data_IF_624221788299
#
_entry.id   IF_624221788299
#
_cell.length_a   1.000
_cell.length_b   1.000
_cell.length_c   1.000
_cell.angle_alpha   90.00
_cell.angle_beta   90.00
_cell.angle_gamma   90.00
#
_symmetry.space_group_name_H-M   'P 1'
#
loop_
_entity.id
_entity.type
_entity.pdbx_description
1 polymer ?
#
# COMPACT_ATOMS: atom_id res chain seq x y z
N UNK A 1 -44.16 -10.15 -17.85
CA UNK A 1 -43.17 -10.60 -18.77
C UNK A 1 -42.69 -9.09 -19.27
N UNK A 2 -43.22 -8.13 -19.00
CA UNK A 2 -42.15 -6.74 -19.15
C UNK A 2 -40.81 -6.35 -18.73
N UNK A 3 -40.52 -7.12 -17.77
CA UNK A 3 -38.85 -6.79 -17.03
C UNK A 3 -38.33 -8.05 -18.18
N UNK A 4 -38.50 -9.01 -18.49
CA UNK A 4 -37.46 -9.73 -19.84
C UNK A 4 -37.47 -9.05 -20.92
N UNK A 5 -38.41 -8.27 -21.55
CA UNK A 5 -38.65 -7.71 -22.88
C UNK A 5 -37.43 -6.48 -22.63
N UNK A 6 -38.16 -5.84 -21.27
CA UNK A 6 -36.72 -4.57 -21.01
C UNK A 6 -35.51 -4.97 -20.52
N UNK A 7 -35.28 -6.06 -20.55
CA UNK A 7 -33.76 -6.87 -20.16
C UNK A 7 -33.09 -6.86 -21.52
N UNK A 8 -34.12 -7.87 -22.09
CA UNK A 8 -33.71 -7.62 -23.61
C UNK A 8 -33.37 -6.73 -24.26
N UNK A 9 -34.25 -5.43 -24.12
CA UNK A 9 -34.11 -4.35 -25.09
C UNK A 9 -32.36 -3.18 -24.42
N UNK A 10 -32.53 -3.60 -23.13
CA UNK A 10 -30.94 -3.11 -22.66
C UNK A 10 -29.54 -3.75 -23.01
N UNK A 11 -29.86 -5.37 -22.55
CA UNK A 11 -29.02 -6.31 -23.41
C UNK A 11 -28.48 -5.68 -24.70
N UNK A 12 -29.52 -5.91 -26.09
CA UNK A 12 -29.41 -5.43 -27.17
C UNK A 12 -28.72 -3.96 -27.59
N UNK A 13 -29.11 -3.19 -26.25
CA UNK A 13 -28.65 -1.29 -26.35
C UNK A 13 -26.96 -1.98 -26.01
N UNK A 14 -26.39 -2.34 -25.06
CA UNK A 14 -25.11 -2.42 -24.30
C UNK A 14 -24.58 -3.35 -25.12
N UNK A 15 -25.01 -4.40 -25.62
CA UNK A 15 -23.88 -5.27 -27.01
C UNK A 15 -23.65 -4.43 -27.98
N UNK A 16 -24.15 -3.59 -28.48
CA UNK A 16 -24.08 -2.38 -29.34
C UNK A 16 -23.00 -1.31 -28.54
N UNK A 17 -23.47 -0.81 -27.58
CA UNK A 17 -22.07 0.36 -27.06
C UNK A 17 -20.94 -0.46 -26.44
N UNK A 18 -21.20 -1.72 -26.12
CA UNK A 18 -19.72 -2.40 -25.73
C UNK A 18 -19.09 -2.51 -27.38
N UNK A 19 -18.46 -1.56 -27.15
CA UNK A 19 -16.88 -1.83 -28.77
C UNK A 19 -16.24 -2.55 -28.47
N UNK A 20 -15.97 -3.74 -29.02
CA UNK A 20 -14.88 -4.46 -29.31
C UNK A 20 -13.43 -3.59 -29.45
N UNK A 21 -13.39 -2.44 -29.72
CA UNK A 21 -11.87 -1.63 -29.24
C UNK A 21 -12.07 -1.24 -27.91
N UNK A 22 -12.84 -0.87 -27.51
CA UNK A 22 -12.98 -0.82 -25.61
C UNK A 22 -12.61 -2.29 -25.07
N UNK A 23 -12.90 -3.68 -25.50
CA UNK A 23 -12.47 -5.10 -25.20
C UNK A 23 -11.03 -4.98 -25.26
N UNK A 24 -10.55 -4.61 -26.68
CA UNK A 24 -8.97 -4.83 -27.01
C UNK A 24 -8.03 -4.12 -26.11
N UNK A 25 -9.02 -2.50 -25.80
CA UNK A 25 -7.63 -1.78 -25.00
C UNK A 25 -7.95 -2.31 -23.78
N UNK A 26 -8.75 -2.98 -22.54
CA UNK A 26 -9.28 -3.40 -21.79
C UNK A 26 -8.46 -4.94 -21.73
N UNK A 27 -7.79 -5.67 -22.30
CA UNK A 27 -7.63 -6.63 -22.40
C UNK A 27 -5.94 -6.33 -22.31
N UNK A 28 -5.43 -5.20 -22.95
CA UNK A 28 -3.75 -4.57 -23.00
C UNK A 28 -3.55 -4.16 -21.67
N UNK A 29 -4.61 -3.36 -21.30
CA UNK A 29 -4.16 -2.92 -19.85
C UNK A 29 -4.32 -3.80 -18.78
N UNK A 30 -5.04 -5.14 -18.95
CA UNK A 30 -4.94 -6.33 -18.03
C UNK A 30 -3.76 -7.06 -17.88
N UNK A 31 -3.46 -6.72 -19.16
CA UNK A 31 -1.71 -8.26 -19.46
C UNK A 31 -0.99 -6.93 -18.52
N UNK A 32 -0.66 -5.45 -18.65
CA UNK A 32 0.01 -4.56 -18.50
C UNK A 32 -0.33 -4.59 -16.98
N UNK A 33 -1.57 -4.80 -16.32
CA UNK A 33 -1.40 -5.00 -14.97
C UNK A 33 -1.36 -5.84 -14.34
N UNK A 34 -1.25 -7.11 -14.86
CA UNK A 34 -0.72 -7.94 -14.35
C UNK A 34 0.40 -8.05 -14.27
N UNK A 35 1.30 -8.31 -14.92
CA UNK A 35 3.03 -7.77 -15.21
C UNK A 35 3.57 -7.14 -14.29
N UNK A 36 2.83 -5.81 -14.20
CA UNK A 36 2.85 -5.10 -13.20
C UNK A 36 2.79 -6.11 -11.50
N UNK A 37 1.56 -6.46 -11.60
CA UNK A 37 1.55 -7.22 -10.26
C UNK A 37 2.56 -7.85 -9.86
N UNK A 38 3.02 -8.52 -11.16
CA UNK A 38 3.97 -9.74 -10.44
C UNK A 38 5.28 -8.55 -10.30
N UNK A 39 5.16 -7.91 -11.22
CA UNK A 39 6.62 -6.78 -10.92
C UNK A 39 6.78 -6.65 -9.07
N UNK A 40 5.52 -5.99 -8.83
CA UNK A 40 5.13 -5.63 -7.74
C UNK A 40 5.49 -6.68 -6.44
N UNK A 41 4.86 -8.27 -6.81
CA UNK A 41 4.83 -9.03 -5.96
C UNK A 41 6.58 -9.65 -5.73
N UNK A 42 6.89 -9.44 -6.96
CA UNK A 42 8.54 -10.05 -6.54
C UNK A 42 9.50 -8.66 -6.07
N UNK A 43 9.37 -7.57 -6.29
CA UNK A 43 9.88 -6.07 -5.52
C UNK A 43 9.73 -6.06 -4.48
N UNK A 44 8.16 -6.57 -4.13
CA UNK A 44 7.69 -6.70 -2.77
C UNK A 44 7.77 -8.00 -2.11
N UNK A 45 8.56 -8.43 -2.89
CA UNK A 45 8.30 -10.18 -2.48
C UNK A 45 9.87 -10.25 -1.60
N UNK A 46 9.05 -10.15 -0.28
CA UNK A 46 9.86 -9.96 0.93
C UNK A 46 10.34 -11.89 1.19
N UNK A 47 11.87 -12.15 0.21
CA UNK A 47 12.68 -12.84 0.78
C UNK A 47 13.07 -13.07 2.08
N UNK A 48 12.87 -12.78 3.43
CA UNK A 48 13.30 -13.08 4.24
C UNK A 48 13.91 -13.69 4.19
N UNK A 49 15.56 -13.25 3.91
CA UNK A 49 16.77 -14.12 4.01
C UNK A 49 17.33 -14.92 4.48
N UNK A 50 15.90 -15.96 4.92
CA UNK A 50 15.94 -16.83 6.48
C UNK A 50 17.44 -18.21 5.85
N UNK A 51 18.32 -18.01 6.33
CA UNK A 51 19.85 -19.11 5.96
C UNK A 51 19.22 -20.37 5.50
N UNK A 52 19.68 -21.21 4.57
CA UNK A 52 18.88 -22.49 4.53
C UNK A 52 19.41 -23.39 5.81
N UNK A 53 20.56 -23.23 6.41
CA UNK A 53 21.01 -23.90 7.34
C UNK A 53 20.41 -23.47 8.89
N UNK A 54 19.25 -22.80 9.10
CA UNK A 54 18.68 -22.50 10.38
C UNK A 54 18.60 -23.24 11.17
N UNK A 55 18.28 -23.52 12.10
CA UNK A 55 18.14 -24.93 13.13
C UNK A 55 16.48 -24.27 13.69
N UNK A 56 15.56 -25.27 12.93
CA UNK A 56 14.17 -24.89 13.30
C UNK A 56 13.79 -25.58 14.15
N UNK A 57 14.38 -26.52 14.70
CA UNK A 57 14.24 -27.39 16.29
C UNK A 57 14.26 -26.03 17.03
N UNK A 58 15.43 -25.82 17.50
CA UNK A 58 16.08 -24.72 17.98
C UNK A 58 15.23 -23.11 18.04
N UNK A 59 14.69 -23.17 16.71
CA UNK A 59 13.82 -21.44 16.61
C UNK A 59 12.50 -21.90 16.73
N UNK A 60 11.73 -23.07 17.11
CA UNK A 60 10.53 -23.39 17.59
C UNK A 60 10.50 -23.61 19.13
N UNK A 61 11.42 -23.78 19.79
CA UNK A 61 12.21 -24.11 21.10
C UNK A 61 11.60 -22.76 21.58
N UNK A 62 12.85 -21.49 20.98
CA UNK A 62 13.01 -20.06 21.30
C UNK A 62 11.29 -19.80 20.96
N UNK A 63 10.50 -19.88 20.56
CA UNK A 63 8.89 -19.52 20.16
C UNK A 63 8.22 -19.64 21.43
N UNK A 64 8.46 -21.36 21.64
CA UNK A 64 7.51 -21.85 22.70
C UNK A 64 7.95 -21.24 23.81
N UNK A 65 9.16 -20.89 24.17
CA UNK A 65 9.79 -20.08 25.11
C UNK A 65 9.01 -18.75 25.02
N UNK A 66 8.89 -17.87 24.29
CA UNK A 66 8.77 -16.33 23.56
C UNK A 66 7.07 -16.60 23.95
N UNK A 67 6.53 -17.84 23.50
CA UNK A 67 4.86 -18.31 23.78
C UNK A 67 4.70 -17.91 25.62
N UNK A 68 5.61 -18.91 26.14
CA UNK A 68 5.25 -18.69 27.69
C UNK A 68 6.04 -17.30 28.55
N UNK A 69 6.54 -16.94 28.08
CA UNK A 69 6.89 -15.47 28.28
C UNK A 69 5.50 -14.12 28.49
N UNK A 70 5.00 -14.40 26.87
CA UNK A 70 3.94 -13.66 27.15
C UNK A 70 2.79 -14.60 26.85
N UNK A 71 2.82 -15.40 27.41
CA UNK A 71 1.47 -16.17 27.99
C UNK A 71 1.08 -15.75 29.08
N UNK A 72 2.05 -15.36 30.49
CA UNK A 72 2.24 -15.09 31.32
C UNK A 72 2.08 -13.54 31.81
N UNK A 73 2.32 -12.64 30.79
CA UNK A 73 2.50 -11.65 30.52
C UNK A 73 1.16 -10.59 29.64
N UNK A 74 0.38 -11.49 28.64
CA UNK A 74 -0.50 -10.77 27.70
C UNK A 74 -1.63 -11.63 27.56
N UNK A 75 -2.32 -11.92 28.25
CA UNK A 75 -3.82 -12.75 28.23
C UNK A 75 -4.62 -11.16 27.30
N UNK A 76 -4.28 -10.27 27.15
CA UNK A 76 -4.47 -9.18 26.47
C UNK A 76 -4.73 -9.38 24.74
N UNK A 77 -5.57 -8.60 24.21
CA UNK A 77 -5.80 -8.48 22.84
C UNK A 77 -4.16 -7.87 22.53
N UNK A 78 -3.31 -7.89 21.70
CA UNK A 78 -2.35 -7.02 21.28
C UNK A 78 -2.53 -5.51 21.10
N UNK A 79 -1.45 -4.32 21.48
CA UNK A 79 -1.83 -2.81 21.32
C UNK A 79 -2.29 -3.04 19.78
N UNK A 80 -1.77 -3.57 18.37
CA UNK A 80 -2.26 -3.10 17.36
C UNK A 80 -3.43 -3.35 16.97
N UNK A 81 -4.44 -4.28 17.64
CA UNK A 81 -5.63 -5.02 17.76
C UNK A 81 -6.50 -4.39 18.67
N UNK A 82 -6.08 -3.12 19.64
CA UNK A 82 -7.24 -2.45 20.29
C UNK A 82 -7.81 -1.68 19.79
N UNK A 83 -9.15 -1.31 20.37
CA UNK A 83 -9.68 -0.48 19.59
C UNK A 83 -8.98 0.61 19.95
N UNK A 84 -8.86 1.97 19.34
CA UNK A 84 -8.27 3.56 19.47
C UNK A 84 -8.45 3.92 20.67
N UNK A 85 -8.43 4.12 22.08
CA UNK A 85 -8.62 4.71 22.60
C UNK A 85 -7.69 6.01 22.63
N UNK A 86 -8.07 6.74 22.10
CA UNK A 86 -7.01 8.05 21.24
C UNK A 86 -6.62 9.17 22.14
N UNK A 87 -7.45 8.86 23.46
CA UNK A 87 -7.07 9.32 24.73
C UNK A 87 -5.46 9.57 25.64
N UNK A 88 -4.67 8.45 24.92
CA UNK A 88 -3.87 8.27 26.40
C UNK A 88 -2.38 7.56 25.42
N UNK A 89 -2.51 7.85 24.00
CA UNK A 89 -1.30 7.61 23.07
C UNK A 89 -0.44 8.23 23.33
N UNK A 90 -0.88 9.48 22.79
CA UNK A 90 -0.24 11.21 22.47
C UNK A 90 1.00 11.42 23.79
N UNK A 91 0.37 10.92 25.06
CA UNK A 91 0.84 11.30 26.50
C UNK A 91 2.20 10.49 26.64
N UNK A 92 2.29 9.45 26.13
CA UNK A 92 2.76 8.33 26.45
C UNK A 92 4.11 8.36 25.09
N UNK A 93 3.93 8.51 23.93
CA UNK A 93 5.02 8.52 22.65
C UNK A 93 5.44 10.17 23.04
N UNK A 94 6.69 10.08 23.78
CA UNK A 94 7.39 11.37 23.53
C UNK A 94 7.90 11.56 22.10
N UNK A 95 6.95 11.73 20.99
CA UNK A 95 7.23 11.99 19.43
C UNK A 95 7.53 13.85 19.44
N UNK A 96 8.76 13.73 18.93
CA UNK A 96 9.09 15.70 18.39
C UNK A 96 7.76 15.47 17.88
N UNK A 97 7.42 16.55 17.88
CA UNK A 97 6.30 17.87 17.08
C UNK A 97 6.48 17.60 15.75
N UNK A 98 5.58 17.48 14.73
CA UNK A 98 5.46 16.56 13.60
C UNK A 98 5.98 18.33 12.93
N UNK A 99 6.85 18.19 12.23
CA UNK A 99 7.68 19.64 11.55
C UNK A 99 6.38 20.19 11.06
N UNK A 100 6.23 21.44 11.37
CA UNK A 100 5.00 21.71 11.10
C UNK A 100 4.85 22.84 10.15
N UNK A 101 6.23 22.62 8.80
CA UNK A 101 5.43 24.09 7.97
C UNK A 101 6.79 24.98 7.56
N UNK A 102 7.50 25.10 8.74
CA UNK A 102 8.41 25.98 8.93
C UNK A 102 10.06 25.62 9.11
N UNK A 103 10.19 24.87 8.01
CA UNK A 103 12.05 24.55 7.78
C UNK A 103 12.39 25.92 7.58
N UNK A 104 12.84 26.12 9.05
CA UNK A 104 14.08 27.31 8.71
C UNK A 104 15.47 26.54 8.26
N UNK A 105 15.56 26.89 6.90
CA UNK A 105 16.73 26.83 5.70
C UNK A 105 17.88 26.53 6.66
N UNK A 106 18.91 25.34 6.58
CA UNK A 106 20.26 25.83 6.45
C UNK A 106 20.61 26.17 5.29
N UNK A 107 22.05 27.37 5.73
CA UNK A 107 22.56 28.28 4.77
C UNK A 107 23.62 26.92 3.57
N UNK A 108 22.90 26.83 2.71
CA UNK A 108 24.08 25.71 1.92
C UNK A 108 23.01 25.30 0.53
N UNK A 109 21.59 25.10 0.44
CA UNK A 109 21.28 24.57 -0.33
C UNK A 109 20.48 25.50 -1.45
N UNK A 110 21.22 25.76 -2.51
CA UNK A 110 21.63 26.29 -3.73
C UNK A 110 20.27 26.17 -4.75
N UNK A 111 19.67 24.65 -4.07
CA UNK A 111 18.28 24.73 -5.73
C UNK A 111 16.92 24.80 -4.28
N UNK A 112 16.11 25.70 -4.12
CA UNK A 112 14.79 25.16 -3.70
C UNK A 112 14.16 24.58 -5.08
N UNK A 113 14.05 22.96 -4.78
CA UNK A 113 13.21 22.24 -5.66
C UNK A 113 11.96 22.23 -5.04
N UNK A 114 10.77 22.44 -6.00
CA UNK A 114 9.67 22.17 -5.55
C UNK A 114 8.88 21.16 -5.17
N UNK A 115 8.71 20.99 -4.08
CA UNK A 115 7.78 19.64 -3.45
C UNK A 115 6.67 20.28 -3.46
N UNK A 116 5.45 18.66 -4.22
CA UNK A 116 4.44 19.01 -4.17
C UNK A 116 3.31 18.65 -2.93
N UNK A 117 2.02 18.33 -2.62
CA UNK A 117 1.08 18.41 -1.44
C UNK A 117 1.46 17.20 -0.52
N UNK A 118 2.60 15.84 -1.15
CA UNK A 118 2.57 15.03 -0.71
C UNK A 118 4.26 14.81 -0.38
N UNK A 119 4.63 16.07 -0.44
CA UNK A 119 6.34 16.54 0.17
C UNK A 119 7.06 15.67 -1.28
N UNK A 120 7.01 15.15 -2.16
CA UNK A 120 8.07 14.82 -2.91
C UNK A 120 8.66 15.68 -3.95
N UNK A 121 9.51 15.66 -4.55
CA UNK A 121 10.27 16.06 -5.62
C UNK A 121 9.71 16.50 -6.43
N UNK A 122 9.24 17.70 -7.74
CA UNK A 122 8.01 17.87 -8.72
C UNK A 122 9.04 17.22 -9.85
N UNK A 123 8.86 16.77 -10.74
CA UNK A 123 9.19 15.96 -12.02
C UNK A 123 8.78 17.16 -13.05
N UNK A 124 10.14 17.58 -13.91
CA UNK A 124 10.43 18.53 -14.63
C UNK A 124 9.07 17.86 -15.98
N UNK A 125 8.06 18.90 -16.05
CA UNK A 125 6.78 18.73 -17.18
C UNK A 125 7.68 18.76 -18.47
N UNK A 126 8.18 17.77 -19.33
CA UNK A 126 8.65 17.89 -20.33
C UNK A 126 7.71 18.92 -21.42
N UNK A 127 8.22 19.98 -21.64
CA UNK A 127 7.36 20.90 -22.62
C UNK A 127 7.95 19.97 -24.38
N UNK A 128 6.51 19.61 -24.49
CA UNK A 128 5.98 19.64 -26.18
C UNK A 128 5.48 20.22 -26.46
N UNK A 129 6.81 21.71 -26.97
CA UNK A 129 6.63 22.66 -28.39
C UNK A 129 6.20 21.79 -29.60
N UNK A 130 5.23 22.76 -29.64
CA UNK A 130 4.55 22.28 -30.90
C UNK A 130 4.77 22.12 -32.57
#
# INVERSE_FOLDING_TARGET
MSALKSANKELKGMMKTVKIQDIDNLQDEMMDLMDVSSEIQESLGRSYNVPDDIDEDDLMGELDALEADMGTEAEGVPSYLQPDTESDLDSELNLPSAPTGQAAVPAGRSNAQAEDELGLPTVPRASLRG
#
